data_IF_691328509124
#
_entry.id   IF_691328509124
#
_cell.length_a   1.000
_cell.length_b   1.000
_cell.length_c   1.000
_cell.angle_alpha   90.00
_cell.angle_beta   90.00
_cell.angle_gamma   90.00
#
_symmetry.space_group_name_H-M   'P 1'
#
loop_
_entity.id
_entity.type
_entity.pdbx_description
1 polymer ?
#
# COMPACT_ATOMS: atom_id res chain seq x y z
N UNK A 1 -25.78 29.21 -2.23
CA UNK A 1 -25.93 28.64 -0.73
C UNK A 1 -26.51 27.17 -1.24
N UNK A 2 -25.49 26.23 -1.29
CA UNK A 2 -25.81 24.91 -1.31
C UNK A 2 -26.04 24.29 0.05
N UNK A 3 -27.08 23.97 0.12
CA UNK A 3 -27.81 23.46 1.17
C UNK A 3 -27.19 21.74 0.99
N UNK A 4 -26.09 21.62 2.10
CA UNK A 4 -25.76 20.30 2.51
C UNK A 4 -27.06 19.24 2.62
N UNK A 5 -27.28 18.24 1.73
CA UNK A 5 -28.62 17.21 1.78
C UNK A 5 -27.65 16.10 3.28
N UNK A 6 -28.51 15.82 3.84
CA UNK A 6 -28.30 15.38 4.89
C UNK A 6 -28.21 13.68 4.34
N UNK A 7 -27.61 12.71 4.96
CA UNK A 7 -27.42 11.06 4.52
C UNK A 7 -28.70 10.46 4.63
N UNK A 8 -29.33 11.12 5.74
CA UNK A 8 -31.00 10.69 6.46
C UNK A 8 -31.95 11.39 5.93
N UNK A 9 -31.86 12.24 4.84
CA UNK A 9 -32.75 13.20 3.70
C UNK A 9 -32.74 11.65 2.49
N UNK A 10 -31.59 11.05 2.30
CA UNK A 10 -31.73 10.29 1.03
C UNK A 10 -31.44 8.84 1.55
N UNK A 11 -31.56 8.37 2.85
CA UNK A 11 -31.85 7.02 3.22
C UNK A 11 -32.47 6.74 4.37
N UNK A 12 -33.57 5.87 4.31
CA UNK A 12 -33.69 5.42 5.94
C UNK A 12 -32.68 5.05 6.44
N UNK A 13 -33.21 5.01 7.69
CA UNK A 13 -32.27 3.87 8.88
C UNK A 13 -31.70 3.07 8.62
N UNK A 14 -32.36 2.01 8.19
CA UNK A 14 -32.36 0.39 8.15
C UNK A 14 -31.45 0.61 6.71
N UNK A 15 -31.97 1.34 6.10
CA UNK A 15 -30.40 0.55 5.05
C UNK A 15 -29.09 2.04 5.22
N UNK A 16 -29.46 2.87 6.19
CA UNK A 16 -27.84 3.68 6.22
C UNK A 16 -27.65 2.00 7.04
N UNK A 17 -28.04 1.08 8.42
CA UNK A 17 -27.51 0.14 9.11
C UNK A 17 -26.96 -0.91 8.19
N UNK A 18 -27.59 -1.08 6.76
CA UNK A 18 -27.38 -2.24 5.94
C UNK A 18 -25.69 -2.20 5.20
N UNK A 19 -25.95 -0.65 4.80
CA UNK A 19 -24.29 -0.50 4.08
C UNK A 19 -23.84 -0.38 5.16
N UNK A 20 -23.67 -0.19 6.58
CA UNK A 20 -22.51 0.43 7.55
C UNK A 20 -22.03 -1.32 8.19
N UNK A 21 -23.25 -2.18 7.86
CA UNK A 21 -23.01 -3.42 8.71
C UNK A 21 -21.68 -3.93 8.65
N UNK A 22 -20.74 -4.62 8.96
CA UNK A 22 -19.54 -4.88 8.93
C UNK A 22 -19.65 -6.48 9.19
N UNK A 23 -18.65 -7.34 8.69
CA UNK A 23 -18.47 -8.70 8.89
C UNK A 23 -16.87 -9.21 8.89
N UNK A 24 -16.82 -9.83 9.77
CA UNK A 24 -15.60 -10.33 10.13
C UNK A 24 -15.18 -11.55 9.23
N UNK A 25 -16.23 -12.10 8.74
CA UNK A 25 -16.13 -13.45 7.40
C UNK A 25 -16.10 -12.51 6.54
N UNK A 26 -16.68 -10.99 5.62
CA UNK A 26 -16.26 -10.38 4.80
C UNK A 26 -15.17 -10.14 4.77
N UNK A 27 -14.80 -9.68 5.68
CA UNK A 27 -13.34 -9.20 5.81
C UNK A 27 -12.35 -10.48 5.89
N UNK A 28 -12.61 -10.78 6.25
CA UNK A 28 -11.61 -12.27 6.19
C UNK A 28 -11.13 -13.06 4.66
N UNK A 29 -12.29 -12.74 4.05
CA UNK A 29 -12.61 -13.41 2.64
C UNK A 29 -11.29 -12.16 1.70
N UNK A 30 -11.99 -10.94 1.98
CA UNK A 30 -11.46 -9.86 1.10
C UNK A 30 -9.33 -10.13 1.31
N UNK A 31 -9.26 -10.34 2.73
CA UNK A 31 -7.72 -10.61 2.90
C UNK A 31 -7.16 -12.09 2.10
N UNK A 32 -8.10 -12.98 2.50
CA UNK A 32 -7.69 -14.37 1.85
C UNK A 32 -7.66 -14.71 0.47
N UNK A 33 -8.34 -13.88 -0.44
CA UNK A 33 -8.80 -14.25 -1.45
C UNK A 33 -7.68 -13.07 -2.23
N UNK A 34 -7.38 -12.32 -1.68
CA UNK A 34 -5.92 -11.21 -1.85
C UNK A 34 -4.72 -11.93 -1.87
N UNK A 35 -4.35 -12.85 -0.83
CA UNK A 35 -3.17 -13.89 -0.79
C UNK A 35 -3.65 -14.97 -1.23
N UNK A 36 -4.82 -15.68 -1.96
CA UNK A 36 -4.65 -16.90 -2.35
C UNK A 36 -4.33 -16.35 -4.25
N UNK A 37 -4.61 -15.10 -4.53
CA UNK A 37 -4.34 -14.60 -5.75
C UNK A 37 -2.66 -14.62 -5.88
N UNK A 38 -2.12 -14.11 -4.99
CA UNK A 38 -0.62 -14.29 -5.08
C UNK A 38 0.10 -14.88 -4.84
N UNK A 39 -0.81 -16.22 -3.80
CA UNK A 39 0.17 -17.63 -3.62
C UNK A 39 0.08 -18.17 -5.18
N UNK A 40 -0.95 -18.23 -5.71
CA UNK A 40 -1.55 -19.05 -7.15
C UNK A 40 -0.57 -18.33 -8.01
N UNK A 41 -0.42 -16.89 -8.23
CA UNK A 41 0.25 -16.01 -9.49
C UNK A 41 1.90 -16.81 -9.38
N UNK A 42 2.74 -16.91 -7.93
CA UNK A 42 3.84 -17.75 -7.83
C UNK A 42 4.00 -18.90 -8.08
N UNK A 43 2.70 -19.82 -7.55
CA UNK A 43 2.51 -21.18 -8.04
C UNK A 43 2.16 -21.41 -9.40
N UNK A 44 1.78 -20.58 -10.40
CA UNK A 44 1.67 -20.82 -11.69
C UNK A 44 3.30 -20.22 -11.98
N UNK A 45 3.53 -19.14 -12.15
CA UNK A 45 5.01 -19.00 -12.68
C UNK A 45 5.96 -20.17 -12.22
N UNK A 46 6.43 -20.90 -10.77
CA UNK A 46 7.16 -21.37 -10.92
C UNK A 46 7.01 -22.60 -11.05
N UNK A 47 5.73 -23.68 -11.12
CA UNK A 47 5.38 -24.54 -12.35
C UNK A 47 5.71 -24.85 -13.49
N UNK A 48 5.04 -23.27 -14.04
CA UNK A 48 4.88 -23.30 -15.68
C UNK A 48 6.80 -22.79 -16.00
N UNK A 49 7.60 -22.18 -15.48
CA UNK A 49 8.97 -21.90 -15.91
C UNK A 49 9.34 -22.95 -16.68
N UNK A 50 9.44 -24.26 -16.20
CA UNK A 50 10.49 -25.65 -16.81
C UNK A 50 9.60 -25.89 -18.67
N UNK A 51 8.08 -25.59 -18.61
CA UNK A 51 7.27 -25.86 -19.86
C UNK A 51 7.40 -24.70 -20.64
N UNK A 52 7.86 -23.43 -20.36
CA UNK A 52 7.21 -22.27 -21.36
C UNK A 52 8.64 -22.06 -22.46
N UNK A 53 8.52 -21.86 -23.17
CA UNK A 53 9.62 -21.22 -24.15
C UNK A 53 9.78 -19.83 -24.35
N UNK A 54 10.65 -19.09 -24.06
CA UNK A 54 11.60 -17.81 -23.67
C UNK A 54 10.29 -16.92 -24.00
N UNK A 55 9.78 -16.61 -25.19
CA UNK A 55 9.22 -15.62 -25.37
C UNK A 55 7.46 -15.73 -24.06
N UNK A 56 7.36 -16.99 -24.23
CA UNK A 56 6.28 -17.71 -22.93
C UNK A 56 6.43 -17.36 -21.94
N UNK A 57 7.63 -17.53 -21.11
CA UNK A 57 8.44 -16.70 -19.87
C UNK A 57 8.37 -15.20 -19.81
N UNK A 58 8.65 -14.69 -20.68
CA UNK A 58 8.29 -13.40 -21.06
C UNK A 58 6.96 -12.57 -20.52
N UNK A 59 5.77 -13.42 -21.35
CA UNK A 59 4.91 -12.89 -21.56
C UNK A 59 3.96 -13.47 -19.76
N UNK A 60 4.34 -14.40 -19.63
CA UNK A 60 4.01 -15.05 -17.85
C UNK A 60 4.84 -13.99 -17.15
N UNK A 61 5.69 -13.69 -17.19
CA UNK A 61 6.25 -12.68 -16.20
C UNK A 61 5.56 -11.49 -16.76
N UNK A 62 5.29 -10.80 -17.45
CA UNK A 62 4.84 -9.71 -17.44
C UNK A 62 3.21 -9.90 -16.79
N UNK A 63 2.75 -10.63 -17.44
CA UNK A 63 1.17 -10.84 -16.56
C UNK A 63 1.08 -10.96 -14.80
N UNK A 64 2.17 -11.83 -14.76
CA UNK A 64 2.22 -12.40 -13.16
C UNK A 64 2.84 -10.52 -12.31
N UNK A 65 3.62 -9.83 -13.36
CA UNK A 65 3.91 -8.46 -12.48
C UNK A 65 2.26 -7.69 -12.13
N UNK A 66 2.05 -7.48 -13.43
CA UNK A 66 0.57 -6.53 -13.38
C UNK A 66 -0.45 -7.38 -12.17
N UNK A 67 -1.04 -8.75 -12.37
CA UNK A 67 -1.66 -9.35 -11.11
C UNK A 67 -1.06 -8.69 -9.79
N UNK A 68 0.15 -9.25 -9.67
CA UNK A 68 1.03 -8.74 -8.45
C UNK A 68 0.72 -7.39 -7.65
N UNK A 69 0.88 -6.42 -9.06
CA UNK A 69 0.96 -5.04 -8.92
C UNK A 69 -0.64 -4.47 -8.58
N UNK A 70 -1.95 -5.36 -8.87
CA UNK A 70 -3.22 -5.23 -8.54
C UNK A 70 -3.42 -5.94 -7.12
N UNK A 71 -3.00 -6.86 -6.49
CA UNK A 71 -2.64 -6.99 -5.75
C UNK A 71 -2.01 -6.71 -4.34
N UNK A 72 -1.27 -5.82 -4.74
CA UNK A 72 -0.45 -4.67 -3.43
C UNK A 72 -1.65 -3.45 -3.54
N UNK A 73 -1.84 -2.82 -4.73
CA UNK A 73 -2.83 -2.08 -4.21
C UNK A 73 -4.27 -2.72 -3.63
N UNK A 74 -4.74 -3.88 -3.81
CA UNK A 74 -5.83 -4.49 -2.94
C UNK A 74 -5.00 -4.10 -1.82
N UNK A 75 -4.43 -4.89 -1.22
CA UNK A 75 -3.54 -4.77 0.14
C UNK A 75 -3.63 -3.52 0.66
N UNK A 76 -3.14 -2.60 0.17
CA UNK A 76 -3.35 -1.05 0.48
C UNK A 76 -5.21 -0.20 0.38
N UNK A 77 -5.72 -0.88 -0.76
CA UNK A 77 -6.85 -0.35 -0.23
C UNK A 77 -7.94 -1.35 1.31
N UNK A 78 -7.28 -2.32 1.28
CA UNK A 78 -8.01 -3.72 2.51
C UNK A 78 -7.46 -2.53 3.94
N UNK A 79 -6.22 -2.18 3.53
CA UNK A 79 -5.87 -1.10 4.70
C UNK A 79 -6.32 0.04 4.87
N UNK A 80 -6.57 0.50 3.81
CA UNK A 80 -7.45 2.22 3.97
C UNK A 80 -8.51 1.90 4.63
N UNK A 81 -9.73 0.73 4.16
CA UNK A 81 -10.71 0.47 4.88
C UNK A 81 -10.86 0.13 6.29
N UNK A 82 -9.45 -0.63 6.75
CA UNK A 82 -9.34 -1.02 8.09
C UNK A 82 -9.02 0.30 9.23
N UNK A 83 -8.56 1.10 8.41
CA UNK A 83 -8.50 2.36 8.92
C UNK A 83 -9.60 3.14 9.05
N UNK A 84 -10.63 3.21 8.53
CA UNK A 84 -11.62 3.51 9.16
C UNK A 84 -13.07 2.47 10.02
N UNK A 85 -11.83 1.43 10.27
CA UNK A 85 -12.67 0.48 10.95
C UNK A 85 -14.27 -0.40 10.62
N UNK A 86 -14.00 -0.33 8.91
CA UNK A 86 -14.95 -0.88 8.05
C UNK A 86 -14.92 -2.30 7.45
N UNK A 87 -13.35 -2.69 7.44
CA UNK A 87 -12.98 -3.82 6.52
C UNK A 87 -13.46 -5.02 8.15
N UNK A 88 -13.53 -5.16 9.22
CA UNK A 88 -13.91 -6.31 9.78
C UNK A 88 -14.55 -5.42 10.92
N UNK A 89 -15.81 -6.29 11.66
CA UNK A 89 -16.47 -6.13 12.84
C UNK A 89 -15.70 -5.75 14.16
N UNK A 90 -14.59 -6.93 14.13
CA UNK A 90 -13.79 -7.17 15.38
C UNK A 90 -12.60 -5.65 15.22
N UNK A 91 -12.64 -4.53 16.29
CA UNK A 91 -11.75 -3.57 16.06
C UNK A 91 -10.24 -4.04 15.95
N UNK A 92 -10.00 -5.08 16.65
CA UNK A 92 -8.49 -5.68 17.23
C UNK A 92 -8.05 -6.00 15.35
N UNK A 93 -8.97 -6.88 14.51
CA UNK A 93 -9.14 -7.43 13.69
C UNK A 93 -8.19 -6.05 12.44
N UNK A 94 -9.17 -4.75 12.29
CA UNK A 94 -8.93 -3.89 11.94
C UNK A 94 -7.31 -3.20 11.86
N UNK A 95 -6.67 -3.36 13.02
CA UNK A 95 -5.60 -2.29 13.50
C UNK A 95 -4.26 -3.88 13.45
N UNK A 96 -4.57 -4.93 14.06
CA UNK A 96 -3.29 -5.85 13.93
C UNK A 96 -3.42 -6.91 13.09
N UNK A 97 -4.52 -8.02 12.70
CA UNK A 97 -4.42 -8.67 11.46
C UNK A 97 -4.47 -8.06 9.97
N UNK A 98 -4.92 -6.90 9.85
CA UNK A 98 -4.35 -5.91 8.56
C UNK A 98 -3.80 -5.58 8.61
N UNK A 99 -2.80 -4.94 9.66
CA UNK A 99 -1.31 -4.46 9.46
C UNK A 99 -0.23 -5.32 9.07
N UNK A 100 -0.63 -6.42 9.66
CA UNK A 100 0.67 -7.56 9.25
C UNK A 100 0.31 -8.34 8.26
N UNK A 101 -0.95 -8.20 7.23
CA UNK A 101 -1.17 -9.26 6.32
C UNK A 101 -1.30 -7.91 5.43
N UNK A 102 -1.74 -6.41 5.40
CA UNK A 102 -1.88 -5.86 4.08
C UNK A 102 -1.11 -4.86 4.12
N UNK A 103 -0.81 -4.11 5.36
CA UNK A 103 0.33 -2.78 5.32
C UNK A 103 1.67 -3.28 5.27
N UNK A 104 2.07 -3.80 6.30
CA UNK A 104 3.38 -4.55 6.48
C UNK A 104 4.05 -5.27 5.17
N UNK A 105 3.60 -5.96 4.52
CA UNK A 105 4.31 -6.02 2.84
C UNK A 105 4.72 -5.21 2.21
N UNK A 106 3.73 -4.06 1.94
CA UNK A 106 3.96 -3.00 1.32
C UNK A 106 4.53 -1.69 2.08
N UNK A 107 5.44 -2.28 2.76
CA UNK A 107 5.76 -1.54 3.21
C UNK A 107 5.23 -0.10 4.15
N UNK A 108 3.76 -0.56 4.91
CA UNK A 108 3.05 0.85 5.00
C UNK A 108 2.84 0.21 6.23
N UNK A 109 1.58 1.39 7.18
CA UNK A 109 1.37 0.83 8.58
C UNK A 109 0.40 1.39 9.23
N UNK A 110 -0.48 0.70 9.78
CA UNK A 110 -1.72 1.18 9.52
C UNK A 110 -1.83 2.17 10.83
N UNK A 111 -0.94 2.04 11.80
CA UNK A 111 -1.24 3.02 13.25
C UNK A 111 -0.84 4.27 12.34
N UNK A 112 0.17 4.30 11.57
CA UNK A 112 0.66 5.83 11.02
C UNK A 112 0.01 6.20 9.98
N UNK A 113 -0.63 5.18 9.24
CA UNK A 113 -1.88 5.69 8.17
C UNK A 113 -2.97 5.88 8.30
N UNK A 114 -3.44 5.37 9.73
CA UNK A 114 -4.93 6.28 9.65
C UNK A 114 -5.01 7.35 10.71
N UNK A 115 -4.36 7.74 11.07
CA UNK A 115 -4.23 9.50 11.60
C UNK A 115 -4.66 10.56 10.79
N UNK A 116 -3.25 10.03 9.92
CA UNK A 116 -3.05 10.70 8.52
C UNK A 116 -4.16 10.73 7.73
N UNK A 117 -4.90 10.02 7.21
CA UNK A 117 -5.89 9.17 6.64
C UNK A 117 -7.42 10.22 6.84
N UNK A 118 -7.52 9.93 8.21
CA UNK A 118 -8.46 10.93 9.17
C UNK A 118 -8.25 12.32 9.01
N UNK A 119 -7.22 12.83 9.04
CA UNK A 119 -7.14 14.20 9.11
C UNK A 119 -7.51 14.38 7.39
N UNK A 120 -7.04 13.54 6.65
CA UNK A 120 -7.28 14.13 5.23
C UNK A 120 -8.59 13.87 4.69
N UNK A 121 -9.60 12.91 5.77
CA UNK A 121 -11.29 13.24 5.70
C UNK A 121 -11.65 14.57 6.05
N UNK A 122 -10.90 14.79 7.36
CA UNK A 122 -11.65 16.46 8.42
C UNK A 122 -11.28 17.04 7.37
N UNK A 123 -10.32 17.36 6.62
CA UNK A 123 -9.48 18.66 5.72
C UNK A 123 -9.41 18.36 4.50
N UNK A 124 -10.33 17.46 3.50
CA UNK A 124 -9.86 17.58 1.98
C UNK A 124 -10.54 18.74 1.44
N UNK A 125 -9.48 19.25 0.90
CA UNK A 125 -8.91 20.24 0.08
C UNK A 125 -9.15 21.88 0.69
N UNK A 126 -8.80 21.45 2.09
CA UNK A 126 -8.34 22.70 2.93
C UNK A 126 -6.44 22.81 2.62
N UNK A 127 -5.81 24.03 2.89
CA UNK A 127 -4.48 23.82 3.08
C UNK A 127 -3.59 23.08 4.15
N UNK A 128 -4.63 22.91 4.88
CA UNK A 128 -4.00 21.98 5.75
C UNK A 128 -4.06 19.84 5.46
N UNK A 129 -4.71 19.60 4.42
CA UNK A 129 -4.83 18.59 4.28
C UNK A 129 -3.66 18.11 3.88
N UNK A 130 -3.66 16.54 4.06
CA UNK A 130 -1.89 16.20 4.23
C UNK A 130 -1.94 15.35 2.65
N UNK A 131 -3.31 15.41 1.83
CA UNK A 131 -3.46 14.42 0.52
C UNK A 131 -3.40 15.92 -0.85
N UNK A 132 -2.98 17.34 0.01
CA UNK A 132 -3.44 18.05 -1.18
C UNK A 132 -2.45 18.35 -1.92
N UNK A 133 -0.79 17.78 -1.95
CA UNK A 133 -0.19 17.42 -2.75
C UNK A 133 -0.68 16.17 -4.01
N UNK A 134 -1.18 15.68 -3.82
CA UNK A 134 -1.45 14.75 -4.79
C UNK A 134 -2.69 15.33 -6.01
N UNK A 135 -3.06 16.52 -5.30
CA UNK A 135 -4.08 17.12 -6.42
C UNK A 135 -4.11 18.54 -7.09
N UNK A 136 -2.80 19.02 -6.44
CA UNK A 136 -2.66 20.58 -6.09
C UNK A 136 -2.16 21.06 -7.60
N UNK A 137 -1.57 20.12 -8.49
CA UNK A 137 -1.09 20.85 -9.86
C UNK A 137 -2.18 20.53 -11.02
N UNK A 138 -3.37 19.77 -10.57
CA UNK A 138 -4.48 19.51 -12.09
C UNK A 138 -4.61 20.99 -11.84
N UNK A 139 -5.58 20.84 -13.38
CA UNK A 139 -5.25 19.84 -14.60
C UNK A 139 -3.80 19.49 -15.12
N UNK A 140 -3.58 19.02 -15.44
CA UNK A 140 -2.16 18.70 -15.85
C UNK A 140 -2.41 18.71 -17.51
N UNK A 141 -0.94 18.79 -18.04
CA UNK A 141 -1.02 18.90 -19.28
C UNK A 141 -0.66 17.37 -19.92
N UNK A 142 -1.19 16.88 -21.08
CA UNK A 142 -0.61 15.83 -21.75
C UNK A 142 0.39 15.19 -21.89
N UNK A 143 1.69 16.44 -21.94
CA UNK A 143 3.16 15.50 -22.30
C UNK A 143 3.22 15.99 -20.49
N UNK A 144 2.83 16.22 -19.53
CA UNK A 144 3.24 16.02 -18.19
C UNK A 144 2.72 14.41 -17.72
N UNK A 145 1.42 13.89 -18.03
CA UNK A 145 1.26 12.66 -18.13
C UNK A 145 2.45 11.68 -18.73
N UNK A 146 2.30 11.36 -19.95
CA UNK A 146 3.42 11.00 -21.18
C UNK A 146 4.70 10.69 -19.75
N UNK A 147 5.16 12.36 -19.73
CA UNK A 147 6.43 11.56 -18.56
C UNK A 147 5.63 10.99 -17.48
N UNK A 148 5.14 11.33 -16.80
CA UNK A 148 4.74 9.99 -15.86
C UNK A 148 4.48 9.19 -16.16
N UNK A 149 3.98 8.35 -16.95
CA UNK A 149 3.33 6.93 -17.29
C UNK A 149 5.33 6.35 -18.06
N UNK A 150 5.91 7.36 -18.29
CA UNK A 150 7.41 6.64 -18.52
C UNK A 150 8.16 6.67 -17.65
N UNK A 151 7.80 7.39 -16.61
CA UNK A 151 8.74 7.08 -15.13
C UNK A 151 8.61 6.05 -14.57
N UNK A 152 7.11 5.80 -14.68
CA UNK A 152 6.71 4.31 -13.60
C UNK A 152 7.27 3.53 -14.24
N UNK A 153 6.91 3.24 -15.92
CA UNK A 153 7.19 2.10 -16.85
C UNK A 153 8.75 1.85 -16.36
N UNK A 154 9.73 3.07 -16.62
CA UNK A 154 11.35 2.74 -16.17
C UNK A 154 11.59 2.67 -14.46
N UNK A 155 10.59 2.30 -13.65
CA UNK A 155 10.79 2.72 -12.67
C UNK A 155 11.67 3.39 -11.21
N UNK A 156 11.17 4.93 -12.14
CA UNK A 156 11.91 6.07 -11.77
C UNK A 156 11.19 6.46 -10.34
N UNK A 157 9.88 6.07 -10.64
CA UNK A 157 8.93 6.64 -9.87
C UNK A 157 9.24 5.67 -8.78
N UNK A 158 9.18 4.42 -8.33
CA UNK A 158 9.49 3.34 -7.35
C UNK A 158 10.81 3.96 -6.57
N UNK A 159 11.62 4.12 -7.44
CA UNK A 159 12.95 4.21 -6.74
C UNK A 159 12.78 5.56 -5.96
N UNK A 160 12.38 6.87 -6.17
CA UNK A 160 11.85 7.94 -5.85
C UNK A 160 11.08 7.41 -4.64
N UNK A 161 9.99 6.61 -4.45
CA UNK A 161 9.26 5.97 -3.10
C UNK A 161 9.92 5.23 -2.45
N UNK A 162 10.87 4.45 -2.68
CA UNK A 162 11.83 3.65 -2.08
C UNK A 162 12.61 4.53 -1.08
N UNK A 163 13.40 5.44 -1.82
CA UNK A 163 13.90 6.49 -0.95
C UNK A 163 13.26 7.84 -0.01
N UNK A 164 12.02 7.88 -0.18
CA UNK A 164 11.01 8.70 0.54
C UNK A 164 10.54 8.05 1.56
N UNK A 165 10.60 6.58 1.40
CA UNK A 165 10.39 5.64 2.77
C UNK A 165 11.58 5.55 3.39
N UNK A 166 12.65 5.26 3.24
CA UNK A 166 14.05 5.08 3.86
C UNK A 166 14.01 6.82 4.83
N UNK A 167 13.57 7.77 3.86
CA UNK A 167 13.85 8.87 5.03
C UNK A 167 12.92 9.17 5.59
N UNK A 168 11.82 8.83 5.86
CA UNK A 168 10.79 8.39 6.48
C UNK A 168 10.89 7.83 7.93
N UNK A 169 11.48 6.49 7.59
CA UNK A 169 11.64 5.75 8.64
C UNK A 169 12.95 6.00 9.38
N UNK A 170 14.06 6.79 8.85
CA UNK A 170 14.73 7.77 9.47
C UNK A 170 14.57 8.99 10.14
N UNK A 171 12.84 9.24 10.00
CA UNK A 171 12.05 10.57 10.45
C UNK A 171 12.82 11.85 10.02
N UNK A 172 14.01 11.41 9.08
CA UNK A 172 13.98 12.66 8.25
C UNK A 172 13.14 13.31 7.27
N UNK A 173 11.65 12.76 7.04
CA UNK A 173 11.07 13.36 6.48
C UNK A 173 9.41 13.00 7.36
N UNK A 174 8.41 14.13 6.89
CA UNK A 174 7.49 13.72 8.17
C UNK A 174 6.83 12.42 6.91
N UNK A 175 6.07 11.43 7.83
CA UNK A 175 5.46 10.01 7.49
C UNK A 175 4.34 10.95 6.33
N UNK A 176 3.90 10.09 4.96
CA UNK A 176 3.15 10.29 4.38
C UNK A 176 2.69 9.22 3.10
N UNK A 177 1.88 9.35 2.54
CA UNK A 177 1.33 8.84 1.56
C UNK A 177 1.35 9.89 0.22
N UNK A 178 1.68 10.99 0.62
CA UNK A 178 1.62 12.48 -0.28
C UNK A 178 3.03 12.32 -1.19
N UNK A 179 2.72 12.94 -2.41
CA UNK A 179 3.89 13.44 -2.70
C UNK A 179 4.79 14.59 -2.58
N UNK A 180 4.48 15.03 -1.30
CA UNK A 180 4.87 16.86 -0.99
C UNK A 180 5.18 16.53 0.28
N UNK A 181 6.31 15.11 0.75
CA UNK A 181 6.21 15.23 2.13
C UNK A 181 7.51 16.14 2.85
N UNK A 182 6.76 16.67 4.04
CA UNK A 182 7.73 18.02 4.88
C UNK A 182 9.16 17.31 5.56
N UNK A 183 9.88 18.01 4.90
CA UNK A 183 11.02 17.83 6.07
C UNK A 183 11.12 18.41 7.58
N UNK A 184 11.78 16.81 7.93
CA UNK A 184 12.27 17.46 9.70
C UNK A 184 13.82 17.62 9.69
N UNK A 185 13.78 18.63 10.50
CA UNK A 185 15.61 18.86 10.67
C UNK A 185 16.59 17.71 10.98
N UNK A 186 17.78 17.31 10.96
CA UNK A 186 18.10 16.68 11.58
C UNK A 186 18.38 17.08 12.41
N UNK A 187 18.60 17.87 13.51
CA UNK A 187 19.58 19.03 14.22
C UNK A 187 20.85 18.33 14.84
N UNK A 188 21.02 17.84 15.74
CA UNK A 188 21.98 17.23 16.81
C UNK A 188 21.46 15.57 16.69
N UNK A 189 20.74 15.16 16.10
CA UNK A 189 20.84 13.51 15.58
C UNK A 189 22.10 12.90 15.58
N UNK A 190 22.48 11.97 16.42
CA UNK A 190 23.69 11.25 15.47
C UNK A 190 23.30 9.98 14.72
N UNK A 191 24.37 9.68 14.05
CA UNK A 191 24.22 8.58 12.84
C UNK A 191 23.23 7.45 13.57
N UNK A 192 23.86 7.21 14.90
CA UNK A 192 23.12 6.12 15.61
C UNK A 192 21.77 5.99 16.35
N UNK A 193 21.27 7.53 16.38
CA UNK A 193 19.86 7.62 16.41
C UNK A 193 18.91 7.28 15.39
N UNK A 194 19.75 7.51 13.73
CA UNK A 194 18.75 7.77 12.43
C UNK A 194 18.61 6.13 12.41
N UNK A 195 20.02 5.22 12.50
CA UNK A 195 19.99 4.18 12.14
C UNK A 195 18.97 3.22 13.50
N UNK A 196 18.91 3.46 14.30
CA UNK A 196 17.96 3.01 15.60
C UNK A 196 16.54 3.59 14.69
N UNK A 197 15.78 4.61 14.63
CA UNK A 197 14.64 5.23 14.01
C UNK A 197 14.27 4.14 12.77
N UNK A 198 15.34 4.25 12.21
CA UNK A 198 15.17 3.04 10.56
C UNK A 198 14.94 1.50 11.21
N UNK A 199 15.97 1.40 11.95
CA UNK A 199 15.69 -0.51 12.38
C UNK A 199 13.94 -0.51 13.00
N UNK A 200 13.34 0.65 13.56
CA UNK A 200 12.38 0.54 14.72
C UNK A 200 11.22 0.71 13.67
N UNK A 201 11.16 1.79 12.74
CA UNK A 201 10.29 2.30 11.58
C UNK A 201 9.95 1.04 10.65
N UNK A 202 11.26 0.47 10.27
CA UNK A 202 11.12 -0.27 9.11
C UNK A 202 10.83 -1.78 9.60
N UNK A 203 10.71 -2.28 11.16
CA UNK A 203 11.07 -3.84 11.24
C UNK A 203 9.74 -4.73 11.23
N UNK A 204 8.74 -4.16 11.03
CA UNK A 204 7.31 -4.79 10.79
C UNK A 204 7.19 -5.03 9.09
N UNK A 205 8.29 -4.00 8.23
CA UNK A 205 8.01 -4.51 6.73
C UNK A 205 9.11 -6.13 7.03
N UNK A 206 10.32 -5.10 7.02
CA UNK A 206 11.39 -6.47 7.45
C UNK A 206 11.26 -7.47 7.77
N UNK A 207 10.34 -7.76 9.05
CA UNK A 207 10.14 -9.26 8.99
C UNK A 207 8.76 -9.78 8.30
N UNK A 208 7.95 -8.87 7.78
CA UNK A 208 6.86 -9.51 6.98
C UNK A 208 7.27 -9.99 5.77
N UNK A 209 8.14 -9.21 5.57
CA UNK A 209 9.29 -9.20 3.92
C UNK A 209 10.32 -10.43 4.47
N UNK A 210 10.72 -10.72 5.29
CA UNK A 210 11.65 -11.70 5.53
C UNK A 210 10.73 -13.29 5.41
N UNK A 211 9.41 -13.22 5.96
CA UNK A 211 8.48 -13.98 6.28
C UNK A 211 7.84 -14.68 4.64
N UNK A 212 8.03 -13.81 3.68
CA UNK A 212 7.67 -14.65 2.44
C UNK A 212 8.66 -14.94 2.09
N UNK A 213 9.73 -13.97 2.12
CA UNK A 213 10.88 -14.67 1.15
C UNK A 213 11.43 -16.22 2.18
N UNK A 214 11.56 -16.29 3.32
CA UNK A 214 11.10 -17.56 3.70
C UNK A 214 10.50 -18.46 3.18
N UNK A 215 9.51 -18.11 2.42
CA UNK A 215 8.48 -19.16 2.33
C UNK A 215 8.95 -19.74 1.04
N UNK A 216 8.96 -18.52 -0.07
CA UNK A 216 9.37 -18.94 -1.24
C UNK A 216 11.04 -19.40 -1.18
N UNK A 217 11.83 -19.34 -0.21
CA UNK A 217 12.82 -19.88 -0.04
C UNK A 217 12.58 -21.84 0.17
N UNK A 218 11.86 -21.83 1.77
CA UNK A 218 11.84 -23.44 1.74
C UNK A 218 10.98 -23.75 0.36
N UNK A 219 10.36 -23.67 -0.66
CA UNK A 219 9.93 -23.39 -1.46
C UNK A 219 10.46 -24.33 -2.71
N UNK A 220 11.84 -23.68 -2.39
CA UNK A 220 12.97 -24.25 -3.51
C UNK A 220 12.83 -23.15 -4.58
N UNK A 221 11.72 -21.86 -4.46
CA UNK A 221 11.62 -20.70 -5.68
C UNK A 221 11.87 -19.20 -5.21
N UNK A 222 13.31 -19.03 -4.31
CA UNK A 222 13.51 -17.55 -3.82
C UNK A 222 13.84 -16.59 -4.95
N UNK A 223 14.17 -16.74 -5.86
CA UNK A 223 13.68 -15.76 -7.17
C UNK A 223 12.58 -15.17 -7.49
N UNK A 224 11.54 -15.72 -7.46
CA UNK A 224 10.61 -14.81 -7.12
C UNK A 224 9.89 -14.25 -6.27
N UNK A 225 10.79 -13.96 -5.10
CA UNK A 225 10.95 -12.67 -4.49
C UNK A 225 11.02 -10.97 -5.30
N UNK A 226 12.35 -11.58 -6.61
CA UNK A 226 12.23 -10.33 -7.29
C UNK A 226 11.07 -9.74 -7.43
N UNK A 227 9.97 -10.36 -7.35
CA UNK A 227 8.79 -9.63 -8.52
C UNK A 227 7.81 -9.06 -7.24
N UNK A 228 8.40 -9.36 -5.68
CA UNK A 228 7.61 -8.56 -4.64
C UNK A 228 8.54 -6.99 -5.14
N UNK A 229 10.04 -7.13 -5.19
CA UNK A 229 10.69 -6.10 -5.02
C UNK A 229 10.17 -5.15 -6.43
N UNK A 230 9.64 -5.96 -7.56
CA UNK A 230 9.47 -5.06 -9.19
C UNK A 230 8.40 -4.31 -8.73
N UNK A 231 7.14 -5.31 -7.96
CA UNK A 231 5.94 -4.50 -8.18
C UNK A 231 5.58 -3.11 -6.86
N UNK A 232 6.55 -3.72 -5.77
CA UNK A 232 6.57 -2.43 -4.91
C UNK A 232 6.99 -1.25 -4.65
N UNK A 233 7.36 -0.49 -6.26
CA UNK A 233 7.80 0.68 -6.73
C UNK A 233 6.92 1.33 -7.42
N UNK A 234 5.74 1.09 -7.55
CA UNK A 234 4.68 1.93 -8.52
C UNK A 234 3.24 2.07 -8.01
N UNK A 235 3.61 2.24 -6.64
CA UNK A 235 2.20 2.49 -5.84
C UNK A 235 2.07 3.76 -5.55
#
# INVERSE_FOLDING_TARGET
MNSKVSVTELFSRDEIKELTTTSDLHGAWAVGSTWTVIVMTFGTVAYSWEYLPTWGKVLMCALALAILAGRQLAMAILMHDASHHSLFKTKWLNTHLTDWLCARPIWNDVSKYRPYHLKHHAKTSQPDDPDLGLVKNFPITQSSLFRKFFRDLNGQSGLKFLAGRVLMDLELLEWSVSNDPKPIPRDDRSNLELAKNLLKNSSGMLISNAAIFSALWASGHPKLYLFCLLYTSDA
#
